data_IF_369420861405
#
_entry.id   IF_369420861405
#
_cell.length_a   1.000
_cell.length_b   1.000
_cell.length_c   1.000
_cell.angle_alpha   90.00
_cell.angle_beta   90.00
_cell.angle_gamma   90.00
#
_symmetry.space_group_name_H-M   'P 1'
#
loop_
_entity.id
_entity.type
_entity.pdbx_description
1 polymer ?
#
# COMPACT_ATOMS: atom_id res chain seq x y z
N UNK A 1 -44.72 40.30 43.89
CA UNK A 1 -43.20 40.37 43.56
C UNK A 1 -43.28 39.38 43.43
N UNK A 2 -43.02 39.40 42.27
CA UNK A 2 -42.85 37.79 41.21
C UNK A 2 -41.13 38.02 40.57
N UNK A 3 -40.45 37.34 41.19
CA UNK A 3 -38.97 37.33 40.73
C UNK A 3 -38.88 36.32 39.80
N UNK A 4 -38.68 36.82 38.27
CA UNK A 4 -38.10 36.60 37.58
C UNK A 4 -36.65 36.33 37.46
N UNK A 5 -36.46 34.93 37.67
CA UNK A 5 -35.05 34.05 37.57
C UNK A 5 -34.62 33.85 35.66
N UNK A 6 -34.08 34.79 35.77
CA UNK A 6 -32.90 34.76 34.32
C UNK A 6 -32.33 33.02 34.15
N UNK A 7 -32.56 32.30 33.47
CA UNK A 7 -31.54 31.05 32.75
C UNK A 7 -30.53 31.58 32.08
N UNK A 8 -29.48 31.29 32.15
CA UNK A 8 -28.14 31.68 31.58
C UNK A 8 -28.49 31.04 29.82
N UNK A 9 -28.79 31.89 28.74
CA UNK A 9 -28.38 31.13 27.76
C UNK A 9 -27.53 30.79 27.20
N UNK A 10 -27.04 29.64 26.95
CA UNK A 10 -26.14 28.75 26.78
C UNK A 10 -25.80 29.25 25.10
N UNK A 11 -24.72 30.09 25.21
CA UNK A 11 -24.11 30.91 23.74
C UNK A 11 -23.79 29.31 22.93
N UNK A 12 -24.22 29.38 21.53
CA UNK A 12 -24.04 27.98 20.89
C UNK A 12 -22.94 27.90 20.50
N UNK A 13 -21.75 27.19 20.69
CA UNK A 13 -20.34 27.39 20.54
C UNK A 13 -20.46 27.82 19.08
N UNK A 14 -19.42 28.43 18.62
CA UNK A 14 -19.72 28.93 17.22
C UNK A 14 -18.70 27.83 16.57
N UNK A 15 -19.06 27.51 15.02
CA UNK A 15 -18.76 26.43 14.81
C UNK A 15 -17.38 26.37 14.60
N UNK A 16 -16.74 25.20 15.35
CA UNK A 16 -15.06 24.70 15.10
C UNK A 16 -14.91 24.91 13.48
N UNK A 17 -13.71 25.70 13.29
CA UNK A 17 -13.26 26.02 12.14
C UNK A 17 -12.63 24.90 11.45
N UNK A 18 -13.22 24.14 10.41
CA UNK A 18 -12.40 23.22 9.62
C UNK A 18 -11.11 23.39 9.44
N UNK A 19 -10.14 22.45 9.53
CA UNK A 19 -8.88 22.68 9.27
C UNK A 19 -8.83 21.76 7.50
N UNK A 20 -8.20 22.88 7.02
CA UNK A 20 -8.33 22.96 5.45
C UNK A 20 -6.93 22.23 4.76
N UNK A 21 -6.74 20.92 4.44
CA UNK A 21 -5.68 20.44 4.26
C UNK A 21 -5.37 20.04 2.59
N UNK A 22 -4.14 20.37 2.48
CA UNK A 22 -3.55 20.22 1.14
C UNK A 22 -3.33 18.77 1.50
N UNK A 23 -4.32 17.59 0.69
CA UNK A 23 -3.40 16.36 0.97
C UNK A 23 -3.05 15.97 -1.27
N UNK A 24 -1.82 15.78 -1.19
CA UNK A 24 -0.91 15.05 -2.29
C UNK A 24 -0.51 13.77 -2.73
N UNK A 25 -1.33 13.54 -3.53
CA UNK A 25 -0.90 11.87 -3.95
C UNK A 25 0.07 11.72 -5.57
N UNK A 26 1.28 11.00 -5.02
CA UNK A 26 2.15 11.10 -6.20
C UNK A 26 1.29 10.18 -7.36
N UNK A 27 0.19 9.31 -6.95
CA UNK A 27 0.00 8.81 -8.48
C UNK A 27 -1.38 8.51 -8.78
N UNK A 28 -1.97 8.54 -10.09
CA UNK A 28 -3.20 8.63 -10.83
C UNK A 28 -3.44 6.82 -10.81
N UNK A 29 -2.80 5.76 -10.54
CA UNK A 29 -2.26 4.71 -10.79
C UNK A 29 -2.91 3.70 -10.18
N UNK A 30 -3.22 2.39 -10.28
CA UNK A 30 -4.30 2.08 -9.26
C UNK A 30 -2.59 0.68 -8.70
N UNK A 31 -3.11 0.87 -7.02
CA UNK A 31 -1.68 0.22 -6.41
C UNK A 31 -2.13 0.92 -5.24
N UNK A 32 -1.18 -0.20 -3.96
CA UNK A 32 -0.63 0.19 -2.55
C UNK A 32 -0.91 1.94 -2.64
N UNK A 33 -0.34 3.04 -2.72
CA UNK A 33 -0.21 4.46 -2.63
C UNK A 33 -1.79 5.11 -2.72
N UNK A 34 -2.37 4.77 -4.01
CA UNK A 34 -3.49 5.31 -4.45
C UNK A 34 -4.69 4.38 -3.43
N UNK A 35 -4.64 3.20 -2.69
CA UNK A 35 -5.61 2.73 -2.56
C UNK A 35 -5.02 2.97 -0.16
N UNK A 36 -4.06 3.68 0.08
CA UNK A 36 -3.64 4.10 1.12
C UNK A 36 -4.61 5.71 1.54
N UNK A 37 -4.36 6.45 0.13
CA UNK A 37 -4.89 7.81 0.41
C UNK A 37 -6.75 8.00 0.34
N UNK A 38 -6.89 6.87 -0.28
CA UNK A 38 -8.26 6.79 -0.30
C UNK A 38 -8.98 6.32 1.33
N UNK A 39 -8.07 5.41 1.34
CA UNK A 39 -8.75 5.22 3.17
C UNK A 39 -7.84 6.13 4.28
N UNK A 40 -7.09 6.99 4.41
CA UNK A 40 -7.26 7.52 5.45
C UNK A 40 -8.31 8.68 4.66
N UNK A 41 -8.34 9.16 3.73
CA UNK A 41 -9.62 10.38 3.32
C UNK A 41 -10.84 9.79 3.19
N UNK A 42 -11.13 8.52 3.00
CA UNK A 42 -12.72 8.23 3.62
C UNK A 42 -12.93 8.23 5.01
N UNK A 43 -11.93 7.76 5.91
CA UNK A 43 -12.14 8.21 7.61
C UNK A 43 -12.08 9.15 7.86
N UNK A 44 -11.41 9.92 7.30
CA UNK A 44 -11.20 11.73 8.29
C UNK A 44 -12.54 12.05 8.08
N UNK A 45 -12.61 12.86 9.60
CA UNK A 45 -14.35 13.70 9.67
C UNK A 45 -14.32 14.62 9.16
N UNK A 46 -15.12 14.77 8.48
CA UNK A 46 -15.45 15.70 7.15
C UNK A 46 -16.04 16.77 7.79
N UNK A 47 -16.65 17.03 9.16
CA UNK A 47 -17.16 18.03 9.98
C UNK A 47 -15.74 18.62 10.49
N UNK A 48 -14.66 17.98 10.70
CA UNK A 48 -13.33 18.71 10.99
C UNK A 48 -12.42 19.02 10.41
N UNK A 49 -12.05 18.47 9.24
CA UNK A 49 -11.41 18.41 8.10
C UNK A 49 -11.82 18.91 6.71
N UNK A 50 -11.50 20.00 6.14
CA UNK A 50 -11.83 19.88 4.39
C UNK A 50 -10.77 19.41 3.68
N UNK A 51 -11.11 18.23 2.84
CA UNK A 51 -10.33 17.70 2.39
C UNK A 51 -9.89 18.06 0.76
N UNK A 52 -9.07 18.88 0.48
CA UNK A 52 -8.59 19.17 -0.95
C UNK A 52 -7.67 18.37 -1.24
N UNK A 53 -7.51 17.46 -2.18
CA UNK A 53 -6.86 16.29 -3.12
C UNK A 53 -6.10 16.59 -4.45
N UNK A 54 -5.00 16.79 -4.12
CA UNK A 54 -4.15 16.86 -5.26
C UNK A 54 -3.96 15.66 -6.03
N UNK A 55 -3.96 15.25 -7.01
CA UNK A 55 -3.19 14.55 -8.11
C UNK A 55 -2.40 14.96 -9.89
N UNK A 56 -1.51 13.43 -9.90
CA UNK A 56 -1.12 13.79 -11.41
C UNK A 56 -2.06 14.34 -12.38
N UNK A 57 -2.99 13.19 -12.36
CA UNK A 57 -3.82 13.29 -13.85
C UNK A 57 -5.23 12.42 -13.36
N UNK A 58 -6.42 12.63 -14.23
CA UNK A 58 -7.51 11.83 -14.21
C UNK A 58 -7.20 10.32 -14.13
N UNK A 59 -7.70 9.54 -13.32
CA UNK A 59 -7.55 8.10 -13.44
C UNK A 59 -8.51 7.19 -12.18
N UNK A 60 -7.79 6.18 -11.83
CA UNK A 60 -8.65 4.84 -10.73
C UNK A 60 -8.59 5.55 -9.33
N UNK A 61 -7.63 6.94 -9.17
CA UNK A 61 -7.61 6.97 -7.99
C UNK A 61 -8.49 7.90 -7.90
N UNK A 62 -9.00 8.68 -8.88
CA UNK A 62 -9.97 10.31 -8.87
C UNK A 62 -11.45 9.42 -8.83
N UNK A 63 -11.45 8.37 -9.38
CA UNK A 63 -12.64 7.70 -9.45
C UNK A 63 -12.81 7.43 -8.22
N UNK A 64 -12.41 6.18 -7.30
CA UNK A 64 -12.46 5.89 -6.40
C UNK A 64 -12.54 6.76 -5.38
N UNK A 65 -12.01 8.03 -4.93
CA UNK A 65 -12.31 8.92 -4.40
C UNK A 65 -13.68 9.75 -4.65
N UNK A 66 -13.66 9.92 -5.81
CA UNK A 66 -15.24 10.78 -5.87
C UNK A 66 -16.38 9.25 -5.77
N UNK A 67 -16.11 8.12 -6.53
CA UNK A 67 -17.70 7.39 -5.63
C UNK A 67 -17.40 7.01 -3.99
N UNK A 68 -16.35 7.28 -3.27
CA UNK A 68 -16.44 7.09 -2.25
C UNK A 68 -16.99 8.34 -1.00
N UNK A 69 -16.99 9.89 -1.76
CA UNK A 69 -17.36 11.24 -1.33
C UNK A 69 -15.68 11.56 -0.55
N UNK A 70 -14.42 10.79 -0.45
CA UNK A 70 -14.09 11.18 0.66
C UNK A 70 -12.69 12.53 0.02
N UNK A 71 -13.26 13.47 -0.86
CA UNK A 71 -12.82 14.70 -1.35
C UNK A 71 -13.69 15.58 -1.35
N UNK A 72 -13.89 16.97 -0.42
CA UNK A 72 -14.53 17.99 -1.16
C UNK A 72 -14.28 18.80 -2.46
N UNK A 73 -12.79 18.77 -2.79
CA UNK A 73 -12.40 19.24 -4.16
C UNK A 73 -11.02 18.46 -4.41
N UNK A 74 -11.41 17.87 -5.76
CA UNK A 74 -9.93 17.37 -6.23
C UNK A 74 -9.36 18.25 -7.35
N UNK A 75 -8.50 17.96 -7.70
CA UNK A 75 -7.75 19.21 -9.11
C UNK A 75 -6.30 17.92 -8.97
N UNK A 76 -6.52 18.19 -10.83
CA UNK A 76 -4.97 17.75 -11.19
C UNK A 76 -4.32 18.71 -11.49
N UNK A 77 -3.07 18.38 -11.46
CA UNK A 77 -1.61 19.26 -11.54
C UNK A 77 -0.59 18.55 -12.38
N UNK A 78 -1.05 18.91 -13.95
CA UNK A 78 0.06 17.42 -15.17
C UNK A 78 1.90 18.27 -14.43
N UNK A 79 1.96 18.94 -13.91
CA UNK A 79 3.62 19.46 -13.45
C UNK A 79 3.55 18.64 -12.65
N UNK A 80 2.87 17.72 -11.92
CA UNK A 80 3.01 17.28 -10.55
C UNK A 80 3.59 15.75 -11.45
N UNK A 81 4.72 15.52 -10.98
CA UNK A 81 5.72 13.92 -12.04
C UNK A 81 5.10 12.92 -10.82
N UNK A 82 4.60 12.07 -11.66
CA UNK A 82 4.04 10.58 -11.06
C UNK A 82 5.20 9.32 -10.59
N UNK A 83 6.19 10.06 -11.25
CA UNK A 83 7.51 9.51 -10.89
C UNK A 83 8.77 10.39 -11.22
N UNK A 84 8.96 11.34 -10.43
CA UNK A 84 10.40 12.12 -10.66
C UNK A 84 11.71 11.68 -11.34
N UNK A 85 12.07 9.95 -11.42
CA UNK A 85 12.78 9.46 -11.32
C UNK A 85 12.51 8.36 -13.12
N UNK A 86 11.90 8.68 -13.66
CA UNK A 86 11.12 7.69 -15.03
C UNK A 86 12.28 7.92 -15.82
N UNK A 87 12.89 9.43 -16.09
CA UNK A 87 14.16 9.60 -17.16
C UNK A 87 15.35 8.95 -16.72
N UNK A 88 15.45 8.78 -15.21
CA UNK A 88 16.40 8.67 -14.27
C UNK A 88 17.31 6.91 -14.07
N UNK A 89 15.54 6.75 -13.66
CA UNK A 89 16.01 5.28 -12.82
C UNK A 89 15.30 4.03 -13.33
N UNK A 90 16.35 3.09 -13.57
CA UNK A 90 15.81 1.49 -13.93
C UNK A 90 16.10 1.39 -15.35
N UNK A 91 17.50 0.68 -16.07
CA UNK A 91 16.59 -0.08 -17.43
C UNK A 91 16.10 -0.74 -17.48
N UNK A 92 15.44 -1.57 -16.42
CA UNK A 92 15.15 -3.17 -16.51
C UNK A 92 13.53 -3.28 -16.72
N UNK A 93 12.62 -2.17 -16.87
CA UNK A 93 11.39 -2.56 -17.38
C UNK A 93 10.27 -1.47 -18.15
N UNK A 94 11.22 -0.67 -19.26
CA UNK A 94 10.26 0.06 -19.96
C UNK A 94 11.21 -0.36 -21.58
N UNK A 95 10.45 -0.84 -22.74
CA UNK A 95 10.84 -0.38 -24.48
C UNK A 95 11.40 0.86 -24.52
N UNK A 96 11.24 2.07 -23.82
CA UNK A 96 11.15 3.45 -23.87
C UNK A 96 12.79 3.81 -23.79
N UNK A 97 13.45 2.74 -23.17
CA UNK A 97 14.72 2.69 -22.68
C UNK A 97 16.13 2.59 -23.43
N UNK A 98 15.55 2.31 -25.06
CA UNK A 98 16.54 2.30 -26.10
C UNK A 98 16.56 4.19 -26.43
N UNK A 99 15.90 4.84 -26.27
CA UNK A 99 16.11 6.42 -26.68
C UNK A 99 17.27 6.76 -26.48
N UNK A 100 17.55 7.50 -27.47
CA UNK A 100 18.56 8.60 -27.71
C UNK A 100 19.18 9.44 -25.89
N UNK A 101 20.36 9.74 -26.13
CA UNK A 101 20.22 10.26 -24.53
C UNK A 101 20.00 11.76 -24.99
N UNK A 102 20.05 12.55 -25.93
CA UNK A 102 19.69 13.78 -26.30
C UNK A 102 18.20 13.69 -26.05
N UNK A 103 17.11 12.82 -26.51
CA UNK A 103 15.63 12.52 -26.46
C UNK A 103 15.79 12.39 -24.89
N UNK A 104 16.05 11.89 -24.00
CA UNK A 104 15.94 11.61 -22.67
C UNK A 104 15.90 13.02 -22.03
N UNK A 105 17.32 13.51 -22.03
CA UNK A 105 17.46 14.79 -21.30
C UNK A 105 16.37 16.25 -22.24
N UNK A 106 16.03 16.19 -22.98
CA UNK A 106 14.82 16.77 -24.24
C UNK A 106 13.81 16.70 -23.21
N UNK A 107 13.28 15.36 -22.56
CA UNK A 107 12.23 14.58 -21.99
C UNK A 107 12.21 15.57 -20.20
N UNK A 108 13.06 15.09 -19.68
CA UNK A 108 13.86 15.56 -18.74
C UNK A 108 13.80 16.89 -18.50
N UNK A 109 14.01 17.87 -19.33
CA UNK A 109 14.28 19.76 -19.53
C UNK A 109 12.58 19.49 -19.59
N UNK A 110 11.77 19.11 -20.42
CA UNK A 110 10.19 19.03 -20.04
C UNK A 110 9.58 19.02 -19.13
N UNK A 111 9.78 17.91 -18.65
CA UNK A 111 9.26 17.88 -17.38
C UNK A 111 9.92 18.86 -16.02
N UNK A 112 11.27 19.10 -16.13
CA UNK A 112 11.16 20.11 -15.55
C UNK A 112 10.47 21.34 -15.10
N UNK A 113 10.35 22.04 -16.57
CA UNK A 113 9.55 23.42 -17.09
C UNK A 113 8.17 22.97 -16.20
N UNK A 114 7.71 21.59 -16.52
CA UNK A 114 6.66 21.98 -16.40
C UNK A 114 5.98 21.44 -14.59
N UNK A 115 7.21 20.95 -14.15
CA UNK A 115 7.37 21.00 -12.91
C UNK A 115 7.71 21.79 -12.15
N UNK A 116 8.20 23.22 -12.61
CA UNK A 116 8.35 24.47 -11.90
C UNK A 116 7.43 25.55 -12.35
N UNK A 117 6.58 25.20 -13.85
CA UNK A 117 5.22 25.98 -13.31
C UNK A 117 3.81 25.53 -12.97
N UNK A 118 4.05 23.89 -12.50
CA UNK A 118 2.82 23.58 -11.63
C UNK A 118 3.44 23.74 -10.14
N UNK A 119 4.54 24.08 -10.02
CA UNK A 119 4.89 24.51 -8.87
C UNK A 119 4.56 25.78 -8.13
N UNK A 120 4.69 27.14 -9.08
CA UNK A 120 3.89 28.51 -8.81
C UNK A 120 2.93 28.37 -8.60
N UNK A 121 2.22 27.35 -10.12
CA UNK A 121 0.39 27.26 -9.66
C UNK A 121 0.38 26.77 -8.52
N UNK A 122 0.39 26.12 -8.12
CA UNK A 122 0.48 25.15 -6.52
C UNK A 122 0.85 26.89 -5.23
N UNK A 123 1.87 27.08 -5.52
CA UNK A 123 2.30 28.40 -4.47
C UNK A 123 1.41 29.65 -4.39
N UNK A 124 0.51 29.76 -5.38
CA UNK A 124 -0.43 30.60 -5.73
C UNK A 124 -1.59 30.38 -5.06
N UNK A 125 -1.98 29.36 -5.53
CA UNK A 125 -3.17 27.93 -5.14
C UNK A 125 -3.34 28.36 -3.60
N UNK A 126 -2.57 27.87 -2.76
CA UNK A 126 -2.16 27.27 -1.34
C UNK A 126 -2.38 28.99 -0.45
N UNK A 127 -1.10 29.96 -1.02
CA UNK A 127 -1.52 31.07 -0.64
C UNK A 127 -3.15 31.76 -0.79
N UNK A 128 -3.49 31.63 -1.82
CA UNK A 128 -5.45 31.95 -1.75
C UNK A 128 -6.35 30.97 -0.80
N UNK A 129 -6.10 30.12 -1.13
CA UNK A 129 -7.06 28.92 -0.84
C UNK A 129 -6.59 28.95 1.08
N UNK A 130 -5.84 29.55 1.30
CA UNK A 130 -4.91 29.50 3.47
C UNK A 130 -4.98 27.98 3.85
N UNK A 131 -4.43 26.94 3.07
CA UNK A 131 -4.41 25.47 3.36
C UNK A 131 -3.92 25.89 4.94
N UNK A 132 -4.19 25.19 5.73
CA UNK A 132 -3.40 24.93 7.32
C UNK A 132 -2.28 24.20 7.52
N UNK A 133 -2.32 22.34 6.27
CA UNK A 133 -1.66 21.60 6.22
C UNK A 133 -1.45 20.84 4.72
N UNK A 134 -0.22 20.50 4.68
CA UNK A 134 -0.22 19.58 3.28
C UNK A 134 0.21 18.32 3.94
N UNK A 135 -0.46 17.78 3.44
CA UNK A 135 -0.46 16.07 4.08
C UNK A 135 0.40 15.18 2.49
N UNK A 136 1.65 14.50 2.30
CA UNK A 136 2.12 13.75 1.01
C UNK A 136 2.36 12.78 1.50
N UNK A 137 1.51 12.19 0.01
CA UNK A 137 1.46 10.36 0.35
C UNK A 137 2.10 10.33 -0.96
N UNK A 138 3.49 9.62 -0.27
CA UNK A 138 4.72 8.72 -1.26
C UNK A 138 5.69 9.63 -1.54
N UNK A 139 6.87 9.21 -2.23
CA UNK A 139 8.04 9.90 -1.84
C UNK A 139 7.93 11.35 -3.31
N UNK A 140 7.74 11.45 -4.33
CA UNK A 140 7.46 12.55 -4.94
C UNK A 140 6.60 13.77 -4.42
N UNK A 141 5.10 13.14 -3.81
CA UNK A 141 4.49 14.81 -2.63
C UNK A 141 5.66 15.19 -1.62
N UNK A 142 6.08 14.20 -1.43
CA UNK A 142 7.24 14.44 -0.43
C UNK A 142 7.83 15.85 -0.60
N UNK A 143 8.61 15.29 -1.92
CA UNK A 143 9.76 16.20 -2.77
C UNK A 143 8.84 17.83 -2.79
N UNK A 144 7.53 17.59 -3.83
CA UNK A 144 7.12 18.99 -3.77
C UNK A 144 6.34 19.36 -2.57
N UNK A 145 5.87 18.70 -1.33
CA UNK A 145 4.99 19.09 -0.72
C UNK A 145 6.19 19.67 0.50
N UNK A 146 7.15 19.33 0.59
CA UNK A 146 8.40 19.95 1.23
C UNK A 146 8.78 21.18 0.56
N UNK A 147 9.30 21.67 -0.35
CA UNK A 147 9.34 22.30 -1.28
C UNK A 147 8.69 23.56 -0.95
N UNK A 148 7.39 23.12 -0.92
CA UNK A 148 5.71 23.99 -0.88
C UNK A 148 5.79 24.75 0.50
N UNK A 149 6.26 23.94 1.34
CA UNK A 149 5.99 24.04 2.82
C UNK A 149 7.24 25.04 3.32
N UNK A 150 8.56 25.05 2.08
CA UNK A 150 9.92 25.56 2.69
C UNK A 150 9.05 27.49 2.09
N UNK A 151 8.46 27.19 0.79
CA UNK A 151 8.20 28.53 0.76
C UNK A 151 6.61 29.72 1.05
N UNK A 152 5.84 28.64 1.18
CA UNK A 152 4.76 28.84 2.05
C UNK A 152 4.69 29.56 3.30
N UNK A 153 5.54 28.76 3.96
CA UNK A 153 5.41 28.97 5.63
C UNK A 153 4.05 27.50 6.15
N UNK A 154 3.53 26.91 5.19
CA UNK A 154 2.38 26.22 5.55
C UNK A 154 3.20 24.69 6.07
N UNK A 155 2.72 24.07 7.41
CA UNK A 155 3.10 22.90 8.12
C UNK A 155 3.21 21.80 6.62
N UNK A 156 3.88 20.84 6.89
CA UNK A 156 3.48 19.26 6.21
C UNK A 156 4.15 17.95 6.99
N UNK A 157 3.40 16.86 6.48
CA UNK A 157 3.69 15.81 6.94
C UNK A 157 3.89 14.66 5.45
N UNK A 158 4.91 14.14 5.56
CA UNK A 158 5.27 13.16 4.83
C UNK A 158 5.00 11.65 4.96
N UNK A 159 4.05 11.54 4.45
CA UNK A 159 3.67 9.93 4.80
C UNK A 159 4.62 9.20 3.49
N UNK A 160 5.07 8.25 4.10
CA UNK A 160 6.67 7.70 3.10
C UNK A 160 6.18 6.13 3.08
N UNK A 161 6.07 5.86 1.83
CA UNK A 161 5.46 4.51 1.14
C UNK A 161 7.07 3.52 0.76
N UNK A 162 7.75 4.15 0.78
CA UNK A 162 9.05 3.27 -0.43
C UNK A 162 10.26 3.61 0.79
N UNK A 163 11.11 2.18 0.67
CA UNK A 163 12.09 2.16 1.74
C UNK A 163 13.15 3.10 1.36
N UNK A 164 13.16 3.67 0.28
CA UNK A 164 14.61 4.39 -0.18
C UNK A 164 14.31 5.06 -1.36
N UNK A 165 15.18 6.31 -1.46
CA UNK A 165 15.49 6.80 -2.67
C UNK A 165 16.41 6.71 -3.77
N UNK A 166 16.27 7.11 -4.23
CA UNK A 166 17.57 7.37 -5.37
C UNK A 166 18.41 8.15 -5.17
N UNK A 167 19.91 7.51 -4.84
CA UNK A 167 21.15 8.38 -4.40
C UNK A 167 21.34 9.57 -5.12
N UNK A 168 20.66 10.05 -6.23
CA UNK A 168 21.23 10.91 -6.99
C UNK A 168 20.45 12.08 -6.09
N UNK A 169 19.24 11.90 -5.87
CA UNK A 169 18.44 13.07 -5.08
C UNK A 169 18.14 12.80 -3.82
N UNK A 170 19.09 11.74 -2.93
CA UNK A 170 19.01 11.68 -1.67
C UNK A 170 19.32 13.09 -1.27
N UNK A 171 20.43 13.58 -1.24
CA UNK A 171 21.17 14.86 -0.63
C UNK A 171 19.83 16.05 -0.70
N UNK A 172 18.68 16.49 -1.23
CA UNK A 172 17.98 16.90 -1.72
C UNK A 172 16.91 16.72 -0.89
N UNK A 173 16.41 15.53 -0.65
CA UNK A 173 15.65 14.67 -0.06
C UNK A 173 15.63 14.93 1.47
N UNK A 174 16.71 15.04 1.72
CA UNK A 174 16.97 14.50 3.05
C UNK A 174 17.05 16.34 3.95
N UNK A 175 17.80 17.48 2.55
CA UNK A 175 17.94 18.64 3.17
C UNK A 175 15.83 19.19 3.03
N UNK A 176 15.40 18.60 2.39
CA UNK A 176 13.74 19.18 2.71
C UNK A 176 13.01 18.15 3.74
N UNK A 177 13.27 17.23 4.24
CA UNK A 177 12.73 16.60 5.08
C UNK A 177 13.35 17.28 6.37
N UNK A 178 14.72 18.03 6.72
CA UNK A 178 15.06 18.53 7.86
C UNK A 178 14.66 19.99 7.64
N UNK A 179 13.93 20.31 6.72
CA UNK A 179 13.29 21.90 6.90
C UNK A 179 12.01 21.74 7.66
N UNK A 180 12.68 22.99 8.80
CA UNK A 180 11.45 23.50 9.84
C UNK A 180 10.29 23.35 9.87
N UNK A 181 9.37 23.28 8.07
CA UNK A 181 8.48 23.53 8.18
C UNK A 181 7.79 22.11 7.64
N UNK A 182 8.54 20.91 7.32
CA UNK A 182 8.03 19.82 7.29
C UNK A 182 8.49 18.82 9.16
N UNK A 183 6.75 18.57 9.52
CA UNK A 183 6.83 18.97 11.03
C UNK A 183 6.62 17.56 11.26
N UNK A 184 6.35 16.46 10.45
CA UNK A 184 5.78 15.18 10.41
C UNK A 184 6.46 14.33 9.74
N UNK A 185 7.12 13.38 9.82
CA UNK A 185 7.66 12.12 9.00
C UNK A 185 7.08 10.51 9.22
N UNK A 186 5.76 10.25 8.67
CA UNK A 186 5.36 8.91 9.22
C UNK A 186 5.84 7.83 8.05
N UNK A 187 6.45 7.24 8.49
CA UNK A 187 7.49 5.66 7.79
C UNK A 187 6.32 4.22 7.83
N UNK A 188 5.67 4.06 7.16
CA UNK A 188 4.90 2.97 7.00
C UNK A 188 5.28 1.49 7.77
N UNK A 189 6.39 1.44 7.58
CA UNK A 189 7.15 0.46 8.47
C UNK A 189 8.85 0.91 8.64
N UNK A 190 9.21 0.19 9.80
CA UNK A 190 10.73 0.19 10.01
C UNK A 190 11.82 0.08 9.19
N UNK A 191 11.53 -0.63 8.50
CA UNK A 191 12.65 -0.48 7.14
C UNK A 191 12.97 0.79 6.38
N UNK A 192 11.39 1.53 6.43
CA UNK A 192 11.52 2.98 5.97
C UNK A 192 12.04 3.90 6.50
N UNK A 193 12.34 4.02 8.11
CA UNK A 193 12.84 4.62 8.59
C UNK A 193 14.45 5.47 8.27
N UNK A 194 15.59 4.26 8.44
CA UNK A 194 16.37 4.73 8.34
C UNK A 194 16.82 5.99 7.19
N UNK A 195 16.22 6.30 6.07
CA UNK A 195 16.48 7.33 4.78
C UNK A 195 16.19 8.81 5.67
N UNK A 196 15.45 8.82 7.81
CA UNK A 196 15.39 9.77 7.80
C UNK A 196 16.19 9.86 9.49
N UNK A 197 17.73 8.88 9.70
CA UNK A 197 18.43 8.90 10.68
C UNK A 197 19.25 10.42 11.09
N UNK A 198 18.57 10.93 10.15
CA UNK A 198 19.60 12.58 10.03
C UNK A 198 18.30 13.61 10.47
N UNK A 199 16.99 13.47 10.79
CA UNK A 199 15.87 13.95 11.36
C UNK A 199 14.82 12.87 11.97
N UNK A 200 15.70 11.97 12.78
CA UNK A 200 14.74 11.47 13.88
C UNK A 200 13.59 11.99 14.60
N UNK A 201 13.77 13.30 15.23
CA UNK A 201 12.89 13.77 15.78
C UNK A 201 11.44 13.94 15.49
N UNK A 202 11.23 13.77 14.30
CA UNK A 202 10.21 14.39 13.45
C UNK A 202 9.87 12.72 12.61
N UNK A 203 10.01 11.38 13.05
CA UNK A 203 9.97 10.55 12.57
C UNK A 203 8.68 9.77 13.31
N UNK A 204 7.97 8.74 12.94
CA UNK A 204 7.52 8.23 13.18
C UNK A 204 6.97 6.55 12.66
N UNK A 205 6.95 5.88 13.22
CA UNK A 205 6.32 4.37 12.43
C UNK A 205 4.69 4.76 12.76
N UNK A 206 4.08 4.49 11.60
CA UNK A 206 2.54 4.25 11.60
C UNK A 206 2.41 3.87 10.63
N UNK A 207 2.21 1.76 10.57
CA UNK A 207 2.00 1.43 9.32
C UNK A 207 0.46 1.89 9.07
N UNK A 208 0.71 1.64 7.45
CA UNK A 208 -0.76 1.75 6.40
C UNK A 208 -2.02 0.98 6.76
N UNK A 209 -3.36 0.65 6.62
CA UNK A 209 -3.81 -0.12 7.23
C UNK A 209 -5.13 -0.05 5.74
N UNK A 210 -5.93 -0.61 6.12
CA UNK A 210 -6.98 -1.40 4.80
C UNK A 210 -8.52 -0.96 5.70
N UNK A 211 -9.64 -0.92 4.85
CA UNK A 211 -10.81 -1.35 5.18
C UNK A 211 -11.60 -2.41 5.72
N UNK A 212 -11.21 -2.61 6.86
CA UNK A 212 -11.97 -4.01 7.51
C UNK A 212 -12.69 -4.58 6.86
N UNK A 213 -14.01 -3.70 6.58
CA UNK A 213 -14.95 -4.12 6.58
C UNK A 213 -15.68 -4.20 5.17
N UNK A 214 -14.35 -3.78 3.71
CA UNK A 214 -14.34 -4.49 2.80
C UNK A 214 -13.76 -5.65 2.63
N UNK A 215 -13.05 -5.83 3.45
CA UNK A 215 -12.39 -7.11 3.43
C UNK A 215 -13.28 -8.07 4.67
N UNK A 216 -14.25 -8.41 4.54
CA UNK A 216 -15.19 -9.05 5.77
C UNK A 216 -14.94 -10.45 4.84
N UNK A 217 -14.71 -12.00 5.37
CA UNK A 217 -15.11 -12.94 4.81
C UNK A 217 -16.54 -13.40 5.06
N UNK A 218 -17.08 -12.92 5.93
CA UNK A 218 -18.31 -13.34 6.34
C UNK A 218 -19.38 -12.69 5.22
N UNK A 219 -19.36 -11.74 4.98
CA UNK A 219 -20.08 -11.34 3.47
C UNK A 219 -19.77 -11.52 2.47
N UNK A 220 -18.93 -12.02 1.89
CA UNK A 220 -18.08 -12.23 0.63
C UNK A 220 -18.29 -13.93 0.09
N UNK A 221 -19.11 -13.61 -0.68
CA UNK A 221 -19.22 -15.06 -1.47
C UNK A 221 -17.79 -15.49 -2.36
N UNK A 222 -17.46 -16.86 -1.92
CA UNK A 222 -16.04 -17.34 -2.87
C UNK A 222 -16.98 -18.29 -4.17
N UNK A 223 -15.96 -17.97 -4.84
CA UNK A 223 -15.98 -18.10 -6.59
C UNK A 223 -14.99 -18.85 -6.88
N UNK A 224 -13.55 -19.18 -6.27
CA UNK A 224 -12.58 -20.24 -6.55
C UNK A 224 -13.12 -21.22 -7.10
N UNK A 225 -13.70 -21.65 -6.01
CA UNK A 225 -13.47 -23.04 -5.35
C UNK A 225 -14.18 -23.71 -6.87
N UNK A 226 -15.28 -22.82 -6.98
CA UNK A 226 -16.63 -23.27 -8.35
C UNK A 226 -15.95 -22.61 -9.54
N UNK A 227 -15.25 -22.36 -9.76
CA UNK A 227 -14.55 -21.14 -10.84
C UNK A 227 -13.97 -22.05 -11.50
N UNK A 228 -12.85 -22.75 -10.93
CA UNK A 228 -11.96 -24.11 -10.96
C UNK A 228 -12.58 -25.75 -10.72
N UNK A 229 -13.47 -25.76 -10.28
CA UNK A 229 -13.88 -27.06 -9.94
C UNK A 229 -13.10 -27.95 -8.87
N UNK A 230 -12.74 -26.93 -8.04
CA UNK A 230 -11.97 -27.97 -6.43
C UNK A 230 -13.34 -28.08 -5.43
N UNK A 231 -13.06 -28.89 -5.21
CA UNK A 231 -13.68 -29.89 -3.82
C UNK A 231 -13.65 -29.46 -2.86
N UNK A 232 -13.98 -29.60 -1.53
CA UNK A 232 -13.92 -28.90 -0.29
C UNK A 232 -12.52 -29.55 0.36
N UNK A 233 -12.46 -30.98 -0.15
CA UNK A 233 -10.69 -31.70 0.46
C UNK A 233 -9.50 -30.57 -0.18
N UNK A 234 -9.34 -30.06 -1.10
CA UNK A 234 -8.40 -28.87 -1.07
C UNK A 234 -8.34 -28.41 -1.12
N UNK A 235 -6.93 -28.43 -0.73
CA UNK A 235 -6.29 -26.85 0.17
C UNK A 235 -5.46 -26.30 -1.00
N UNK A 236 -6.52 -25.06 -1.12
CA UNK A 236 -6.05 -24.01 -1.55
C UNK A 236 -4.60 -23.06 -0.87
N UNK A 237 -3.98 -22.90 -1.66
CA UNK A 237 -2.40 -22.50 -1.15
C UNK A 237 -2.99 -21.21 -2.09
N UNK A 238 -3.42 -19.72 -1.83
CA UNK A 238 -3.69 -18.31 -2.52
C UNK A 238 -2.81 -17.59 -2.44
N UNK A 239 -2.30 -16.96 -3.54
CA UNK A 239 -1.20 -15.91 -3.54
C UNK A 239 -2.00 -14.98 -4.38
N UNK A 240 -1.78 -13.19 -4.73
CA UNK A 240 -2.29 -12.22 -5.14
C UNK A 240 -1.79 -10.78 -5.13
N UNK A 241 -1.80 -10.78 -6.00
CA UNK A 241 -0.96 -9.29 -6.61
C UNK A 241 -0.19 -9.26 -7.81
N UNK A 242 0.36 -7.78 -8.18
CA UNK A 242 1.12 -7.90 -9.23
C UNK A 242 2.05 -8.29 -9.56
N UNK A 243 2.04 -9.68 -10.98
CA UNK A 243 3.30 -10.78 -11.25
C UNK A 243 4.80 -9.73 -11.81
N UNK A 244 5.46 -9.56 -10.82
CA UNK A 244 6.60 -9.23 -10.98
C UNK A 244 7.92 -10.02 -10.05
N UNK A 245 8.96 -10.28 -10.92
CA UNK A 245 10.05 -10.68 -10.00
C UNK A 245 10.27 -10.50 -8.60
N UNK A 246 10.18 -9.01 -8.50
CA UNK A 246 10.58 -8.75 -6.81
C UNK A 246 9.43 -9.84 -6.06
N UNK A 247 8.33 -10.11 -6.53
CA UNK A 247 7.09 -10.46 -5.89
C UNK A 247 7.08 -12.14 -5.55
N UNK A 248 8.70 -12.42 -6.34
CA UNK A 248 8.96 -13.95 -6.03
C UNK A 248 7.79 -14.91 -6.43
N UNK A 249 6.85 -14.93 -7.38
CA UNK A 249 5.95 -16.43 -7.89
C UNK A 249 7.42 -17.39 -8.38
N UNK A 250 8.39 -16.91 -9.08
CA UNK A 250 9.55 -18.09 -9.11
C UNK A 250 9.90 -18.89 -8.28
N UNK A 251 10.19 -18.25 -7.11
CA UNK A 251 10.26 -19.24 -5.49
C UNK A 251 8.95 -19.73 -5.29
N UNK A 252 7.82 -19.11 -5.44
CA UNK A 252 6.75 -19.79 -5.08
C UNK A 252 6.49 -21.16 -6.02
N UNK A 253 7.01 -20.96 -6.77
CA UNK A 253 6.55 -22.12 -7.96
C UNK A 253 7.49 -23.57 -7.57
N UNK A 254 9.00 -22.59 -7.18
CA UNK A 254 10.14 -23.99 -6.71
C UNK A 254 9.42 -24.36 -5.25
N UNK A 255 9.21 -23.41 -4.62
CA UNK A 255 8.46 -24.19 -3.63
C UNK A 255 7.74 -25.30 -3.53
N UNK A 256 6.53 -24.51 -4.63
CA UNK A 256 5.55 -25.86 -4.84
C UNK A 256 5.76 -26.62 -5.38
N UNK A 257 7.16 -27.05 -5.79
CA UNK A 257 7.76 -28.71 -6.72
C UNK A 257 8.26 -29.34 -4.97
N UNK A 258 8.88 -28.70 -4.23
CA UNK A 258 9.25 -29.23 -3.33
C UNK A 258 8.13 -29.72 -2.33
N UNK A 259 6.48 -29.06 -2.24
CA UNK A 259 5.75 -29.08 -1.56
C UNK A 259 5.27 -31.13 -2.58
N UNK A 260 4.91 -30.70 -3.43
CA UNK A 260 4.32 -31.92 -4.28
C UNK A 260 4.95 -33.01 -4.52
N UNK A 261 6.66 -32.93 -4.41
CA UNK A 261 7.49 -34.13 -3.85
C UNK A 261 7.42 -34.97 -2.69
N UNK A 262 7.11 -34.03 -1.70
CA UNK A 262 6.58 -34.70 -0.52
C UNK A 262 5.25 -35.26 -0.23
N UNK A 263 4.33 -34.97 -1.02
CA UNK A 263 2.81 -35.45 -0.83
C UNK A 263 3.05 -36.96 -1.22
N UNK A 264 1.96 -37.40 -0.90
CA UNK A 264 1.21 -38.85 -1.63
C UNK A 264 0.82 -38.60 -2.58
N UNK A 265 0.50 -39.22 -3.95
CA UNK A 265 -0.38 -39.22 -5.20
C UNK A 265 -1.29 -38.79 -4.88
N UNK A 266 -2.33 -39.35 -3.62
CA UNK A 266 -4.18 -38.93 -3.10
C UNK A 266 -3.64 -37.06 -2.56
N UNK A 267 -2.66 -36.82 -1.88
CA UNK A 267 -2.51 -35.76 -1.42
C UNK A 267 -1.72 -34.64 -2.50
N UNK A 268 -0.94 -34.95 -3.60
CA UNK A 268 -0.95 -34.18 -4.45
C UNK A 268 -2.33 -33.30 -5.45
N UNK A 269 -3.26 -34.69 -5.66
CA UNK A 269 -4.66 -34.50 -6.05
C UNK A 269 -5.52 -32.96 -5.41
N UNK A 270 -4.75 -33.16 -3.98
CA UNK A 270 -5.76 -31.94 -3.36
C UNK A 270 -4.91 -30.91 -2.58
N UNK A 271 -3.82 -30.64 -3.23
CA UNK A 271 -2.84 -29.95 -3.33
C UNK A 271 -3.27 -28.65 -4.47
N UNK A 272 -3.34 -27.49 -4.25
CA UNK A 272 -3.73 -26.73 -5.26
C UNK A 272 -2.92 -25.28 -4.83
N UNK A 273 -1.96 -24.42 -5.76
CA UNK A 273 -1.33 -23.24 -5.59
C UNK A 273 -2.40 -22.28 -6.38
N UNK A 274 -2.84 -21.31 -6.71
CA UNK A 274 -3.42 -20.35 -7.49
C UNK A 274 -3.04 -18.49 -7.26
N UNK A 275 -2.64 -18.40 -7.97
CA UNK A 275 -2.47 -16.78 -8.28
C UNK A 275 -3.00 -16.21 -9.01
N UNK A 276 -3.46 -15.15 -8.46
CA UNK A 276 -4.45 -13.70 -8.98
C UNK A 276 -3.47 -12.64 -9.01
N UNK A 277 -3.45 -12.59 -10.90
CA UNK A 277 -2.47 -11.05 -10.74
C UNK A 277 -2.13 -11.15 -12.15
N UNK A 278 -1.51 -10.38 -12.74
CA UNK A 278 -1.22 -9.93 -13.77
C UNK A 278 0.02 -8.94 -13.97
N UNK A 279 0.84 -9.18 -14.98
CA UNK A 279 1.82 -8.37 -15.18
C UNK A 279 1.49 -6.82 -15.64
N UNK A 280 1.82 -5.74 -14.86
CA UNK A 280 0.61 -4.48 -15.57
C UNK A 280 1.71 -4.21 -17.49
N UNK A 281 0.41 -3.95 -17.94
CA UNK A 281 1.08 -3.57 -19.30
C UNK A 281 2.09 -2.68 -19.68
N UNK A 282 2.45 -1.64 -18.61
CA UNK A 282 3.45 -0.81 -18.38
C UNK A 282 4.53 -1.20 -18.42
N UNK A 283 4.87 -2.46 -17.61
CA UNK A 283 5.75 -3.22 -16.94
C UNK A 283 6.42 -4.50 -18.46
N UNK A 284 7.34 -5.23 -17.95
CA UNK A 284 7.55 -6.58 -18.61
C UNK A 284 6.42 -7.41 -18.77
N UNK A 285 6.09 -7.52 -20.08
CA UNK A 285 5.07 -8.10 -19.82
C UNK A 285 5.33 -9.78 -19.95
N UNK A 286 7.01 -10.21 -20.27
CA UNK A 286 7.38 -11.88 -20.04
C UNK A 286 7.04 -12.33 -18.48
N UNK A 287 7.15 -11.66 -17.85
CA UNK A 287 7.37 -11.94 -16.08
C UNK A 287 6.35 -13.60 -15.97
N UNK A 288 5.10 -12.93 -16.48
CA UNK A 288 4.22 -13.99 -16.22
C UNK A 288 4.16 -15.15 -17.49
N UNK A 289 4.71 -15.17 -18.65
CA UNK A 289 5.13 -16.21 -19.32
C UNK A 289 6.23 -16.98 -18.93
N UNK A 290 7.23 -16.14 -18.51
CA UNK A 290 8.58 -17.12 -17.52
C UNK A 290 8.08 -18.10 -16.39
N UNK A 291 6.90 -17.41 -15.26
CA UNK A 291 6.39 -17.97 -14.74
C UNK A 291 5.42 -19.63 -15.33
N UNK A 292 5.06 -19.40 -16.31
CA UNK A 292 4.31 -19.92 -16.79
C UNK A 292 5.32 -21.17 -17.68
N UNK A 293 6.40 -21.11 -18.08
CA UNK A 293 7.46 -21.67 -18.12
C UNK A 293 7.82 -22.67 -17.79
N UNK A 294 8.40 -21.92 -16.50
CA UNK A 294 8.66 -22.77 -15.44
C UNK A 294 7.46 -23.54 -14.46
N UNK A 295 6.28 -23.91 -14.55
CA UNK A 295 5.43 -24.47 -14.29
C UNK A 295 5.31 -25.31 -15.49
N UNK A 296 5.32 -25.51 -16.11
CA UNK A 296 5.42 -26.55 -17.27
C UNK A 296 6.92 -27.43 -17.12
N UNK A 297 7.83 -26.42 -17.08
CA UNK A 297 9.30 -27.69 -17.40
C UNK A 297 9.34 -28.33 -16.02
N UNK A 298 8.64 -27.84 -14.80
CA UNK A 298 8.35 -28.67 -13.85
C UNK A 298 7.56 -29.53 -13.46
N UNK A 299 6.69 -29.78 -14.07
CA UNK A 299 5.52 -30.62 -14.83
C UNK A 299 4.67 -30.33 -13.17
N UNK A 300 3.98 -29.21 -13.23
CA UNK A 300 3.09 -28.63 -12.23
C UNK A 300 1.88 -28.01 -12.60
N UNK A 301 1.73 -28.24 -13.70
CA UNK A 301 0.37 -27.69 -14.42
C UNK A 301 -0.34 -27.92 -13.43
N UNK A 302 -0.77 -28.85 -13.15
CA UNK A 302 -1.93 -29.70 -12.17
C UNK A 302 -1.87 -28.89 -10.59
N UNK A 303 -0.82 -28.20 -10.42
CA UNK A 303 -1.06 -28.23 -9.25
C UNK A 303 -0.79 -26.23 -8.63
N UNK A 304 -0.67 -25.77 -9.77
CA UNK A 304 0.20 -24.18 -9.87
C UNK A 304 -0.97 -23.62 -11.03
N UNK A 305 -1.82 -22.68 -10.79
CA UNK A 305 -2.52 -21.99 -12.10
C UNK A 305 -2.44 -20.72 -11.67
N UNK A 306 -2.20 -19.53 -12.75
CA UNK A 306 -2.46 -18.31 -12.51
C UNK A 306 -3.40 -18.07 -13.25
N UNK A 307 -4.50 -17.46 -12.62
CA UNK A 307 -5.87 -17.45 -13.02
C UNK A 307 -6.18 -15.70 -13.84
N UNK A 308 -4.95 -15.18 -13.70
CA UNK A 308 -4.76 -13.83 -14.48
C UNK A 308 -5.41 -12.80 -12.97
N UNK A 309 -6.06 -11.41 -13.89
CA UNK A 309 -6.09 -10.12 -13.34
C UNK A 309 -7.86 -10.56 -12.90
N UNK A 310 -8.29 -10.10 -11.25
CA UNK A 310 -9.85 -10.24 -10.80
C UNK A 310 -10.05 -8.93 -10.21
N UNK A 311 -10.83 -8.02 -10.90
CA UNK A 311 -11.29 -6.81 -10.06
C UNK A 311 -11.81 -6.95 -8.59
N UNK A 312 -12.75 -8.08 -8.41
CA UNK A 312 -12.85 -8.19 -7.13
C UNK A 312 -12.31 -9.61 -6.76
N UNK A 313 -10.76 -9.05 -5.84
CA UNK A 313 -10.09 -9.99 -5.40
C UNK A 313 -10.72 -10.98 -4.03
N UNK A 314 -11.54 -10.37 -3.47
CA UNK A 314 -12.07 -10.86 -2.27
C UNK A 314 -13.07 -12.26 -1.89
N UNK A 315 -13.69 -12.23 -3.41
CA UNK A 315 -14.56 -13.45 -3.73
C UNK A 315 -13.63 -15.18 -4.06
N UNK A 316 -12.40 -14.49 -4.43
CA UNK A 316 -11.45 -15.30 -5.07
C UNK A 316 -10.36 -15.77 -2.83
N UNK A 317 -10.05 -14.57 -2.39
CA UNK A 317 -8.81 -14.76 -1.40
C UNK A 317 -10.10 -15.32 -0.04
N UNK A 318 -11.25 -15.32 -0.53
CA UNK A 318 -12.42 -16.11 0.26
C UNK A 318 -12.24 -17.48 0.80
N UNK A 319 -12.14 -18.42 -0.36
CA UNK A 319 -11.68 -19.56 -0.48
C UNK A 319 -10.41 -19.98 -0.94
N UNK A 320 -9.10 -19.02 -0.11
CA UNK A 320 -7.99 -19.89 0.28
C UNK A 320 -8.05 -20.20 1.74
N UNK A 321 -6.78 -21.21 1.36
CA UNK A 321 -6.46 -21.99 2.98
C UNK A 321 -6.23 -21.72 3.71
N UNK A 322 -5.11 -21.01 2.40
CA UNK A 322 -3.55 -20.46 3.31
C UNK A 322 -3.26 -19.38 2.41
N UNK A 323 -2.98 -18.11 2.47
CA UNK A 323 -2.40 -17.15 1.84
C UNK A 323 -0.64 -16.93 1.80
N UNK A 324 0.06 -17.04 0.25
CA UNK A 324 1.20 -17.01 0.12
C UNK A 324 1.31 -16.05 -0.58
N UNK A 325 2.38 -14.93 0.38
CA UNK A 325 3.25 -14.10 0.13
C UNK A 325 4.60 -13.76 -0.15
N UNK A 326 5.33 -14.76 -1.27
CA UNK A 326 6.90 -14.66 -1.57
C UNK A 326 7.36 -13.42 -1.92
N UNK A 327 7.08 -12.24 -1.64
CA UNK A 327 7.84 -11.36 -2.46
C UNK A 327 9.38 -11.29 -1.80
N UNK A 328 10.01 -11.04 -2.50
CA UNK A 328 11.79 -11.46 -2.35
C UNK A 328 12.65 -10.08 -2.54
N UNK A 329 11.75 -9.08 -2.15
CA UNK A 329 12.86 -7.77 -2.30
C UNK A 329 12.04 -7.29 -0.50
N UNK A 330 12.61 -5.88 0.30
CA UNK A 330 12.11 -5.16 1.12
C UNK A 330 10.81 -4.15 0.63
N UNK A 331 9.68 -5.22 0.96
CA UNK A 331 8.77 -4.56 0.84
C UNK A 331 7.97 -4.19 1.89
N UNK A 332 7.57 -2.64 2.03
CA UNK A 332 7.65 -1.74 3.31
C UNK A 332 6.37 -2.55 3.88
N UNK A 333 5.02 -2.43 3.32
CA UNK A 333 3.60 -3.47 3.77
C UNK A 333 2.98 -3.72 2.80
N UNK A 334 3.21 -5.06 2.77
CA UNK A 334 2.66 -5.62 1.29
C UNK A 334 1.01 -5.92 2.04
N UNK A 335 0.27 -5.06 0.95
CA UNK A 335 -0.91 -5.06 1.26
C UNK A 335 -2.17 -6.47 0.93
N UNK A 336 -1.22 -7.38 0.53
CA UNK A 336 -1.74 -9.06 0.06
C UNK A 336 -1.51 -9.83 1.35
N UNK A 337 -0.63 -9.55 2.36
CA UNK A 337 -0.87 -9.99 3.66
C UNK A 337 -2.16 -9.24 4.45
N UNK A 338 -2.11 -8.04 4.77
CA UNK A 338 -2.87 -7.15 5.37
C UNK A 338 -4.59 -7.52 4.86
N UNK A 339 -4.70 -7.76 3.69
CA UNK A 339 -6.23 -8.20 2.36
C UNK A 339 -6.31 -9.65 3.34
N UNK A 340 -5.08 -11.04 3.36
CA UNK A 340 -5.30 -11.59 3.26
C UNK A 340 -5.92 -12.16 4.88
N UNK A 341 -5.23 -11.58 5.65
CA UNK A 341 -5.48 -11.63 6.98
C UNK A 341 -6.73 -10.94 7.15
N UNK A 342 -6.95 -9.63 6.88
CA UNK A 342 -8.30 -9.33 6.81
C UNK A 342 -9.61 -10.81 6.40
N UNK A 343 -9.18 -11.57 5.69
CA UNK A 343 -10.42 -12.11 5.39
C UNK A 343 -9.95 -13.58 6.18
N UNK A 344 -9.63 -13.60 7.16
CA UNK A 344 -9.21 -15.02 8.21
C UNK A 344 -8.36 -15.81 7.08
N UNK A 345 -6.99 -15.20 6.34
CA UNK A 345 -6.46 -16.00 6.33
C UNK A 345 -4.86 -16.25 6.64
N UNK A 346 -4.70 -17.51 7.14
CA UNK A 346 -3.09 -17.32 7.90
C UNK A 346 -1.70 -17.24 6.71
N UNK A 347 -1.47 -16.78 7.11
CA UNK A 347 -0.19 -15.97 6.00
C UNK A 347 1.08 -16.75 5.69
N UNK A 348 1.46 -17.48 4.89
CA UNK A 348 2.83 -18.18 4.43
C UNK A 348 3.87 -16.63 3.81
N UNK A 349 4.77 -16.57 4.28
CA UNK A 349 5.50 -15.38 3.45
C UNK A 349 7.48 -15.52 4.10
N UNK A 350 8.05 -14.84 2.97
CA UNK A 350 9.24 -14.79 3.52
C UNK A 350 9.69 -13.24 4.60
N UNK A 351 10.22 -13.46 5.16
CA UNK A 351 10.57 -12.32 6.43
C UNK A 351 11.18 -11.33 5.79
N UNK A 352 10.97 -10.38 5.20
CA UNK A 352 11.26 -9.60 4.09
C UNK A 352 10.38 -8.44 4.28
N UNK A 353 11.16 -7.15 4.66
CA UNK A 353 10.80 -5.90 4.74
C UNK A 353 9.80 -5.57 6.08
N UNK A 354 8.99 -4.90 5.71
CA UNK A 354 7.86 -4.74 6.92
C UNK A 354 6.93 -6.21 7.21
N UNK A 355 7.02 -7.25 6.47
CA UNK A 355 5.89 -8.23 6.80
C UNK A 355 6.42 -8.56 7.63
N UNK A 356 7.59 -8.96 8.58
CA UNK A 356 8.02 -9.29 10.11
C UNK A 356 7.34 -8.11 11.32
N UNK A 357 6.89 -6.77 10.84
CA UNK A 357 6.42 -6.31 11.73
C UNK A 357 4.31 -6.89 11.69
N UNK A 358 3.97 -7.22 10.57
CA UNK A 358 2.62 -8.07 10.18
C UNK A 358 2.52 -9.17 11.07
N UNK A 359 3.42 -9.91 10.79
CA UNK A 359 2.92 -11.32 11.08
C UNK A 359 4.10 -11.75 12.22
N UNK A 360 3.61 -12.03 13.11
CA UNK A 360 4.74 -13.16 14.39
C UNK A 360 4.65 -14.27 14.13
N UNK A 361 5.35 -14.82 14.01
CA UNK A 361 5.87 -16.42 13.26
C UNK A 361 5.19 -17.57 14.19
N UNK A 362 4.41 -18.31 13.86
CA UNK A 362 3.65 -19.06 14.32
C UNK A 362 2.18 -18.98 14.84
N UNK A 363 1.95 -17.62 14.81
CA UNK A 363 0.98 -16.96 15.21
C UNK A 363 -0.25 -16.75 14.31
N UNK A 364 0.19 -15.83 13.11
CA UNK A 364 -0.57 -15.27 12.38
C UNK A 364 -0.64 -15.80 11.05
N UNK A 365 0.86 -16.06 11.17
CA UNK A 365 1.34 -17.08 9.75
C UNK A 365 2.73 -17.88 10.05
N UNK A 366 3.32 -18.29 9.51
CA UNK A 366 4.39 -19.04 9.38
C UNK A 366 5.21 -17.83 8.18
N UNK A 367 7.06 -17.85 8.80
CA UNK A 367 7.86 -16.83 7.99
C UNK A 367 9.15 -17.87 7.58
N UNK A 368 9.26 -17.73 6.41
CA UNK A 368 10.82 -18.40 6.18
C UNK A 368 11.71 -17.57 6.11
N UNK A 369 12.78 -17.68 6.60
CA UNK A 369 13.87 -16.40 7.06
C UNK A 369 15.00 -16.90 6.72
N UNK A 370 15.72 -16.08 5.68
CA UNK A 370 17.09 -16.44 5.11
C UNK A 370 17.22 -15.20 3.87
N UNK A 371 18.63 -15.16 3.95
CA UNK A 371 18.95 -14.20 2.33
C UNK A 371 20.28 -14.83 2.01
N UNK A 372 20.39 -15.67 0.50
CA UNK A 372 18.86 -15.55 -0.36
C UNK A 372 17.48 -15.94 0.13
N UNK A 373 16.64 -15.93 0.03
CA UNK A 373 15.11 -16.32 0.28
C UNK A 373 15.11 -18.05 0.52
N UNK A 374 14.87 -18.45 1.64
CA UNK A 374 14.55 -19.51 2.38
C UNK A 374 13.07 -20.76 1.36
N UNK A 375 13.41 -20.61 0.32
CA UNK A 375 12.66 -21.55 -0.69
C UNK A 375 12.32 -22.88 0.12
N UNK A 376 13.25 -23.39 1.14
CA UNK A 376 12.93 -24.88 1.51
C UNK A 376 12.08 -24.54 2.46
N UNK A 377 11.76 -23.59 3.56
CA UNK A 377 11.36 -23.15 4.54
C UNK A 377 9.76 -22.70 4.44
N UNK A 378 9.70 -21.79 3.04
CA UNK A 378 8.59 -21.60 2.38
C UNK A 378 7.91 -22.66 2.36
N UNK A 379 8.32 -23.53 1.27
CA UNK A 379 8.13 -25.20 1.47
C UNK A 379 7.90 -25.98 2.61
N UNK A 380 8.28 -26.00 3.57
CA UNK A 380 8.06 -26.88 5.39
C UNK A 380 7.25 -25.85 5.66
N UNK A 381 6.72 -24.56 5.89
CA UNK A 381 5.22 -23.51 6.24
C UNK A 381 4.21 -24.42 5.60
N UNK A 382 3.94 -24.56 4.14
CA UNK A 382 3.34 -25.01 3.41
C UNK A 382 3.12 -26.19 3.72
N UNK A 383 3.95 -27.10 3.99
CA UNK A 383 3.32 -28.23 4.50
C UNK A 383 2.71 -28.40 5.66
N UNK A 384 3.10 -28.02 6.49
CA UNK A 384 2.72 -27.81 7.64
C UNK A 384 1.20 -27.47 7.88
N UNK A 385 0.91 -26.34 7.09
CA UNK A 385 -0.03 -25.86 6.97
C UNK A 385 -1.14 -27.36 6.18
N UNK A 386 -0.66 -27.62 5.06
CA UNK A 386 -1.22 -28.84 4.12
C UNK A 386 -1.92 -29.90 4.98
N UNK A 387 -1.19 -30.52 6.18
CA UNK A 387 -1.64 -31.30 7.08
C UNK A 387 -2.03 -31.12 8.59
N UNK A 388 -2.26 -30.03 9.02
CA UNK A 388 -2.63 -29.23 9.96
C UNK A 388 -4.13 -28.36 9.83
N UNK A 389 -5.12 -28.76 9.74
CA UNK A 389 -6.21 -28.02 9.81
C UNK A 389 -6.36 -27.20 10.95
N UNK A 390 -6.18 -27.56 11.91
CA UNK A 390 -6.21 -26.73 13.15
C UNK A 390 -5.35 -26.20 13.04
N UNK A 391 -3.88 -26.11 12.43
CA UNK A 391 -3.63 -24.91 12.80
C UNK A 391 -3.62 -23.64 11.87
N UNK A 392 -4.43 -24.18 10.52
CA UNK A 392 -5.08 -23.18 10.00
C UNK A 392 -5.90 -22.39 10.46
N UNK A 393 -6.91 -22.58 10.89
CA UNK A 393 -8.14 -22.05 11.60
C UNK A 393 -7.54 -21.40 13.36
N UNK A 394 -6.70 -21.71 14.01
CA UNK A 394 -6.22 -20.98 14.94
C UNK A 394 -5.05 -19.66 14.57
N UNK A 395 -4.74 -19.87 13.06
CA UNK A 395 -3.76 -18.91 12.79
C UNK A 395 -4.49 -17.75 11.69
N UNK A 396 -5.96 -18.14 11.38
CA UNK A 396 -6.81 -17.68 10.84
C UNK A 396 -7.41 -16.60 11.66
N UNK A 397 -7.64 -17.13 12.94
CA UNK A 397 -8.72 -16.40 13.70
C UNK A 397 -7.51 -15.51 14.34
N UNK A 398 -6.32 -15.42 15.02
CA UNK A 398 -5.25 -14.64 15.04
C UNK A 398 -4.84 -13.50 13.85
N UNK A 399 -4.55 -14.24 12.67
CA UNK A 399 -4.78 -12.61 12.11
C UNK A 399 -5.65 -12.33 11.31
N UNK A 400 -7.08 -12.31 11.91
CA UNK A 400 -8.33 -11.35 11.60
C UNK A 400 -8.03 -10.51 12.76
N UNK A 401 -7.72 -11.15 13.98
CA UNK A 401 -7.77 -10.10 15.22
C UNK A 401 -6.39 -9.37 15.25
N UNK A 402 -5.71 -9.42 14.74
CA UNK A 402 -4.50 -8.50 14.40
C UNK A 402 -4.23 -7.37 13.68
N UNK A 403 -5.29 -7.57 12.30
CA UNK A 403 -5.49 -6.97 11.55
C UNK A 403 -6.64 -5.70 12.55
N UNK A 404 -7.54 -6.24 13.00
CA UNK A 404 -8.56 -5.62 13.68
C UNK A 404 -8.02 -4.75 14.75
N UNK A 405 -7.01 -4.90 15.38
CA UNK A 405 -6.39 -4.42 16.11
C UNK A 405 -5.06 -2.86 15.93
N UNK A 406 -4.33 -3.41 14.76
CA UNK A 406 -3.15 -2.60 14.27
C UNK A 406 -3.64 -2.43 12.81
N UNK A 407 -4.61 -2.56 11.97
CA UNK A 407 -4.66 -2.18 10.39
C UNK A 407 -5.66 -1.64 10.43
N UNK A 408 -6.60 -1.00 11.03
CA UNK A 408 -7.94 -0.71 10.76
C UNK A 408 -7.61 0.92 10.33
N UNK A 409 -8.12 0.79 8.98
CA UNK A 409 -8.51 2.26 8.84
C UNK A 409 -8.74 3.16 9.33
N UNK A 410 -10.04 3.37 10.19
CA UNK A 410 -10.69 4.03 10.66
C UNK A 410 -10.14 4.55 12.05
N UNK A 411 -9.11 3.07 12.59
CA UNK A 411 -8.27 4.11 13.91
C UNK A 411 -7.09 4.66 13.26
N UNK A 412 -6.53 4.24 11.87
CA UNK A 412 -5.59 5.08 11.72
C UNK A 412 -5.88 6.95 10.91
N UNK A 413 -6.75 6.45 10.53
CA UNK A 413 -7.05 7.98 10.17
C UNK A 413 -7.74 8.86 11.27
N UNK A 414 -7.98 8.05 12.33
CA UNK A 414 -8.40 8.13 13.93
C UNK A 414 -6.66 9.54 14.33
N UNK A 415 -6.01 8.60 14.36
CA UNK A 415 -4.33 8.90 14.72
C UNK A 415 -3.94 10.11 13.93
N UNK A 416 -4.27 10.09 12.27
CA UNK A 416 -3.44 10.85 11.52
C UNK A 416 -4.69 12.30 11.75
N UNK A 417 -5.40 11.93 12.00
CA UNK A 417 -6.48 13.54 12.38
C UNK A 417 -5.71 14.24 13.86
N UNK A 418 -5.79 13.60 14.80
CA UNK A 418 -5.48 14.39 15.67
C UNK A 418 -3.74 14.77 15.70
N UNK A 419 -3.20 14.03 15.11
CA UNK A 419 -1.26 14.62 14.40
C UNK A 419 -1.67 15.90 13.27
N UNK A 420 -2.68 16.21 12.92
CA UNK A 420 -2.83 16.94 11.99
C UNK A 420 -3.68 18.38 13.06
N UNK A 421 -4.34 18.38 13.73
CA UNK A 421 -4.72 18.47 14.94
C UNK A 421 -3.41 19.75 15.69
N UNK A 422 -2.39 18.89 16.26
CA UNK A 422 -1.28 18.88 17.38
C UNK A 422 -0.38 19.89 16.06
N UNK A 423 -0.08 19.42 15.03
CA UNK A 423 0.53 20.10 13.87
C UNK A 423 0.42 21.76 13.79
N UNK A 424 -0.85 21.91 13.55
CA UNK A 424 -1.59 22.65 13.22
C UNK A 424 -1.57 24.13 14.34
N UNK A 425 -1.98 23.13 15.39
CA UNK A 425 -1.84 23.91 17.26
C UNK A 425 -3.52 24.24 17.81
N UNK A 426 -4.01 23.65 16.75
CA UNK A 426 -5.65 23.36 16.79
C UNK A 426 -5.82 22.73 17.82
N UNK A 427 -6.65 22.99 19.09
CA UNK A 427 -7.08 22.07 20.17
C UNK A 427 -8.11 20.36 19.34
N UNK A 428 -7.91 19.77 19.52
CA UNK A 428 -9.05 18.72 18.94
C UNK A 428 -10.48 19.39 19.28
#
# INVERSE_FOLDING_TARGET
MTSQTNAPTFDAAAPLRRLRVLFINDTSRNGGPGRTILYILKFLDPARIHRTVLIPREGIVSRRLADAGAAESLFFEPGLIENLYEPLSRPIEREDFKAPLVLKMARAAGNLVRATAGFVRLRRRIRKERFDLIFCNGTSAGFLGGALAAVTGVPAIWHVLYPSVAPLIRPLHRKLAAGKNVRLIICVSKPTEPQFDHCREKVRAIQTALDIDEFDGRGTEPVLRRELGFDRQTVVFGSHGRILPRKGFIELIRAARIVVDRLSPEERARCRFVVLGDTPQDMRPDHLEECRALVREMNLADQVQFIGFRPDVRSYVADFDVAVVPSVYEDPLPRAVMESMAMSKPVVAFAMGGIGEMIDDNVEGRLARGRPPDIAGLAEACLAYFHDPQMRRRHAAAARLRVERDFDARKHAGRLQDDMFRIVGSAP
#
